data_IF_705940566636
#
_entry.id   IF_705940566636
#
_cell.length_a   1.000
_cell.length_b   1.000
_cell.length_c   1.000
_cell.angle_alpha   90.00
_cell.angle_beta   90.00
_cell.angle_gamma   90.00
#
_symmetry.space_group_name_H-M   'P 1'
#
loop_
_entity.id
_entity.type
_entity.pdbx_description
1 polymer ?
#
# COMPACT_ATOMS: atom_id res chain seq x y z
N UNK A 1 16.33 -7.75 7.36
CA UNK A 1 16.93 -6.14 7.14
C UNK A 1 15.29 -5.74 6.86
N UNK A 2 15.34 -4.39 7.51
CA UNK A 2 13.83 -4.02 7.63
C UNK A 2 13.41 -3.29 5.91
N UNK A 3 12.50 -4.40 5.62
CA UNK A 3 12.22 -3.84 3.98
C UNK A 3 11.04 -2.78 4.34
N UNK A 4 12.06 -1.66 3.98
CA UNK A 4 10.99 -0.64 4.12
C UNK A 4 11.49 0.17 2.37
N UNK A 5 10.33 0.95 1.80
CA UNK A 5 10.07 1.62 0.20
C UNK A 5 11.22 2.83 0.84
N UNK A 6 12.21 3.12 0.28
CA UNK A 6 13.18 4.22 -0.36
C UNK A 6 12.59 5.21 0.21
N UNK A 7 13.30 6.54 1.02
CA UNK A 7 12.46 7.52 1.44
C UNK A 7 11.85 8.57 0.49
N UNK A 8 12.70 8.67 -1.00
CA UNK A 8 12.87 9.07 -2.27
C UNK A 8 11.38 8.72 -2.80
N UNK A 9 11.15 7.37 -2.48
CA UNK A 9 10.25 7.05 -3.18
C UNK A 9 8.58 7.33 -2.49
N UNK A 10 8.66 7.94 -1.20
CA UNK A 10 7.59 8.58 -0.24
C UNK A 10 7.39 10.00 -0.88
N UNK A 11 8.24 10.80 -0.58
CA UNK A 11 8.53 12.13 -0.99
C UNK A 11 7.71 12.42 -2.49
N UNK A 12 8.39 11.56 -3.49
CA UNK A 12 7.82 11.59 -5.40
C UNK A 12 5.84 11.51 -4.73
N UNK A 13 6.13 10.42 -4.14
CA UNK A 13 4.38 10.31 -3.85
C UNK A 13 3.34 11.11 -3.37
N UNK A 14 4.29 12.00 -2.19
CA UNK A 14 3.69 13.62 -1.30
C UNK A 14 3.58 14.92 -2.53
N UNK A 15 4.50 14.65 -3.15
CA UNK A 15 4.24 15.80 -4.06
C UNK A 15 3.57 15.61 -5.47
N UNK A 16 3.35 14.55 -6.16
CA UNK A 16 2.22 14.05 -6.61
C UNK A 16 0.90 14.54 -6.08
N UNK A 17 0.82 14.01 -5.02
CA UNK A 17 -0.33 13.84 -4.19
C UNK A 17 -0.48 15.84 -3.90
N UNK A 18 -0.13 16.45 -3.91
CA UNK A 18 0.21 18.28 -3.60
C UNK A 18 -0.34 18.91 -4.92
N UNK A 19 0.25 18.32 -6.15
CA UNK A 19 0.11 19.06 -7.81
C UNK A 19 -0.80 18.50 -7.87
N UNK A 20 -1.70 17.40 -8.14
CA UNK A 20 -2.70 16.80 -8.89
C UNK A 20 -3.32 17.68 -8.58
N UNK A 21 -4.19 18.06 -9.98
CA UNK A 21 -5.65 18.91 -10.53
C UNK A 21 -6.94 18.33 -9.04
N UNK A 22 -6.74 17.52 -9.66
CA UNK A 22 -7.79 16.54 -8.97
C UNK A 22 -7.44 15.84 -7.77
N UNK A 23 -6.99 16.08 -6.83
CA UNK A 23 -5.98 14.78 -5.75
C UNK A 23 -7.31 13.81 -5.42
N UNK A 24 -6.72 12.43 -5.59
CA UNK A 24 -7.76 11.31 -5.01
C UNK A 24 -7.63 11.32 -3.55
N UNK A 25 -8.44 10.51 -3.23
CA UNK A 25 -8.39 10.00 -1.73
C UNK A 25 -7.11 8.74 -0.53
N UNK A 26 -6.73 8.71 -1.83
CA UNK A 26 -5.56 7.67 -1.48
C UNK A 26 -4.31 7.59 -2.43
N UNK A 27 -3.04 7.22 -2.24
CA UNK A 27 -2.34 7.45 -3.33
C UNK A 27 -1.03 6.43 -2.63
N UNK A 28 -0.68 5.24 -3.27
CA UNK A 28 -0.28 4.08 -2.68
C UNK A 28 1.63 4.23 -3.38
N UNK A 29 2.16 4.27 -1.95
CA UNK A 29 3.95 4.94 -2.35
C UNK A 29 4.10 3.47 -2.15
N UNK A 30 5.56 3.07 -3.24
CA UNK A 30 6.14 2.09 -3.58
C UNK A 30 5.21 0.97 -4.28
N UNK A 31 6.00 -0.12 -4.73
CA UNK A 31 5.27 -1.05 -5.66
C UNK A 31 4.53 -1.83 -4.64
N UNK A 32 4.77 -2.45 -3.32
CA UNK A 32 4.39 -3.40 -2.45
C UNK A 32 2.75 -2.49 -2.09
N UNK A 33 2.56 -1.27 -1.86
CA UNK A 33 1.10 -1.12 -1.47
C UNK A 33 0.63 -0.78 -2.44
N UNK A 34 0.84 -0.49 -3.81
CA UNK A 34 0.07 -1.04 -5.37
C UNK A 34 -0.06 -2.47 -5.39
N UNK A 35 0.45 -3.20 -5.28
CA UNK A 35 0.53 -4.81 -5.43
C UNK A 35 -1.14 -5.27 -4.17
N UNK A 36 -0.69 -4.66 -3.18
CA UNK A 36 -1.83 -4.91 -1.79
C UNK A 36 -2.92 -4.13 -2.14
N UNK A 37 -3.16 -2.92 -2.78
CA UNK A 37 -4.19 -2.71 -3.23
C UNK A 37 -5.06 -3.26 -4.15
N UNK A 38 -4.54 -3.53 -5.33
CA UNK A 38 -4.94 -4.71 -6.06
C UNK A 38 -5.31 -6.32 -5.91
N UNK A 39 -4.50 -5.88 -5.16
CA UNK A 39 -5.08 -8.07 -4.29
C UNK A 39 -6.29 -8.02 -3.51
N UNK A 40 -6.55 -6.30 -2.50
CA UNK A 40 -7.93 -6.44 -2.19
C UNK A 40 -8.92 -6.12 -3.05
N UNK A 41 -8.78 -6.06 -4.33
CA UNK A 41 -9.65 -5.47 -5.20
C UNK A 41 -10.36 -7.10 -6.06
N UNK A 42 -9.22 -8.20 -5.84
CA UNK A 42 -9.44 -9.51 -6.62
C UNK A 42 -9.67 -10.52 -5.39
N UNK A 43 -9.31 -10.29 -4.42
CA UNK A 43 -8.96 -11.61 -3.63
C UNK A 43 -10.24 -11.83 -2.69
N UNK A 44 -11.04 -12.95 -2.79
CA UNK A 44 -11.49 -13.14 -1.32
C UNK A 44 -11.26 -12.87 -0.63
N UNK A 45 -12.25 -11.78 0.49
CA UNK A 45 -11.94 -11.24 1.57
C UNK A 45 -11.35 -12.13 2.97
N UNK A 46 -11.83 -13.27 3.06
CA UNK A 46 -11.31 -14.22 4.06
C UNK A 46 -9.70 -14.56 3.91
N UNK A 47 -9.58 -14.29 2.46
CA UNK A 47 -8.08 -15.22 2.07
C UNK A 47 -6.97 -13.60 2.23
N UNK A 48 -7.14 -12.82 1.96
CA UNK A 48 -6.93 -11.15 2.00
C UNK A 48 -6.37 -11.22 3.04
N UNK A 49 -7.32 -11.08 4.11
CA UNK A 49 -6.86 -10.83 5.76
C UNK A 49 -6.12 -11.45 6.62
N UNK A 50 -6.39 -13.10 6.46
CA UNK A 50 -5.52 -13.93 6.78
C UNK A 50 -4.50 -13.69 6.34
N UNK A 51 -3.67 -13.76 5.20
CA UNK A 51 -2.34 -12.98 5.00
C UNK A 51 -1.96 -12.02 4.79
N UNK A 52 -2.41 -10.92 5.58
CA UNK A 52 -2.16 -9.74 5.77
C UNK A 52 -2.14 -10.03 7.46
N UNK A 53 -2.50 -10.79 7.96
CA UNK A 53 -2.62 -11.17 9.50
C UNK A 53 -1.02 -12.01 9.63
N UNK A 54 -0.94 -12.49 8.74
CA UNK A 54 0.34 -13.43 9.12
C UNK A 54 1.88 -12.89 9.23
N UNK A 55 1.33 -11.45 7.95
CA UNK A 55 2.88 -10.77 7.23
C UNK A 55 2.89 -9.59 8.01
N UNK A 56 1.64 -9.50 9.46
CA UNK A 56 1.69 -8.20 9.91
C UNK A 56 1.79 -8.84 11.32
N UNK A 57 2.13 -10.24 11.21
CA UNK A 57 2.33 -10.80 12.57
C UNK A 57 0.82 -10.16 13.65
N UNK A 58 -0.24 -10.41 13.07
CA UNK A 58 -1.89 -9.73 14.12
C UNK A 58 -1.92 -11.17 14.38
N UNK A 59 -2.66 -11.20 15.85
CA UNK A 59 -3.67 -12.34 16.12
C UNK A 59 -4.98 -12.26 15.18
N UNK A 60 -4.99 -13.79 15.17
CA UNK A 60 -6.25 -14.20 14.54
C UNK A 60 -7.56 -13.98 15.47
#
# INVERSE_FOLDING_TARGET
MPTADLPEVVAAVVLKAASDVRPRHRYTAGKTARQISLLRRFAPAGAFDNSLRKQFRLPE
#
